data_IF_807787002674
#
_entry.id   IF_807787002674
#
_cell.length_a   1.000
_cell.length_b   1.000
_cell.length_c   1.000
_cell.angle_alpha   90.00
_cell.angle_beta   90.00
_cell.angle_gamma   90.00
#
_symmetry.space_group_name_H-M   'P 1'
#
loop_
_entity.id
_entity.type
_entity.pdbx_description
1 polymer ?
#
# COMPACT_ATOMS: atom_id res chain seq x y z
N UNK A 1 7.97 -19.69 -15.96
CA UNK A 1 8.01 -18.43 -15.39
C UNK A 1 6.85 -18.24 -14.57
N UNK A 2 5.52 -18.53 -14.09
CA UNK A 2 4.22 -18.51 -12.84
C UNK A 2 5.29 -18.83 -11.82
N UNK A 3 6.31 -20.10 -12.03
CA UNK A 3 6.90 -21.23 -10.46
C UNK A 3 7.96 -19.95 -9.93
N UNK A 4 8.69 -19.64 -10.86
CA UNK A 4 10.06 -18.52 -10.40
C UNK A 4 9.46 -17.13 -10.05
N UNK A 5 8.20 -16.49 -10.83
CA UNK A 5 7.48 -15.73 -9.47
C UNK A 5 7.22 -16.09 -8.48
N UNK A 6 6.53 -17.16 -8.03
CA UNK A 6 6.03 -17.73 -6.90
C UNK A 6 7.05 -17.69 -5.59
N UNK A 7 8.16 -18.44 -6.45
CA UNK A 7 9.59 -18.37 -5.35
C UNK A 7 9.82 -16.87 -4.90
N UNK A 8 9.91 -16.05 -5.84
CA UNK A 8 10.34 -14.48 -5.12
C UNK A 8 9.22 -13.74 -4.01
N UNK A 9 7.73 -14.58 -4.44
CA UNK A 9 6.83 -13.85 -3.20
C UNK A 9 7.27 -14.72 -1.91
N UNK A 10 7.54 -16.09 -1.98
CA UNK A 10 7.29 -16.97 -0.96
C UNK A 10 8.19 -16.47 0.14
N UNK A 11 9.30 -15.38 0.48
CA UNK A 11 9.91 -15.18 1.62
C UNK A 11 9.13 -14.33 2.33
N UNK A 12 8.28 -13.56 1.61
CA UNK A 12 7.35 -12.59 2.58
C UNK A 12 6.56 -13.34 3.31
N UNK A 13 6.22 -14.21 3.09
CA UNK A 13 5.14 -15.65 3.61
C UNK A 13 5.93 -16.04 4.93
N UNK A 14 7.44 -16.15 4.59
CA UNK A 14 7.79 -16.61 5.86
C UNK A 14 7.65 -15.57 6.52
N UNK A 15 8.42 -14.58 6.72
CA UNK A 15 7.86 -13.36 7.46
C UNK A 15 6.96 -13.00 8.19
N UNK A 16 5.76 -13.31 7.48
CA UNK A 16 4.31 -12.91 8.01
C UNK A 16 4.09 -14.08 8.84
N UNK A 17 4.91 -15.67 8.87
CA UNK A 17 4.65 -16.77 9.94
C UNK A 17 5.55 -16.29 11.15
N UNK A 18 6.49 -15.95 11.14
CA UNK A 18 7.31 -15.15 12.06
C UNK A 18 6.32 -14.36 12.98
N UNK A 19 6.04 -13.38 12.26
CA UNK A 19 5.27 -12.31 12.80
C UNK A 19 4.16 -13.02 13.40
N UNK A 20 3.71 -14.05 12.86
CA UNK A 20 2.28 -15.05 13.87
C UNK A 20 3.04 -15.06 15.00
N UNK A 21 3.82 -15.86 14.97
CA UNK A 21 4.54 -16.90 15.97
C UNK A 21 5.24 -15.60 16.57
N UNK A 22 5.90 -14.28 16.37
CA UNK A 22 6.03 -13.36 17.24
C UNK A 22 4.92 -12.79 17.99
N UNK A 23 3.50 -12.48 17.33
CA UNK A 23 2.51 -12.17 18.15
C UNK A 23 1.56 -13.01 18.86
N UNK A 24 1.93 -14.27 18.51
CA UNK A 24 1.58 -15.38 19.81
C UNK A 24 1.90 -15.61 20.93
N UNK A 25 3.55 -16.14 20.54
CA UNK A 25 4.41 -16.34 21.32
C UNK A 25 5.05 -14.92 22.32
N UNK A 26 6.00 -14.02 21.85
CA UNK A 26 6.34 -13.01 22.60
C UNK A 26 5.14 -12.22 22.84
N UNK A 27 3.55 -11.58 21.86
CA UNK A 27 2.76 -11.05 22.34
C UNK A 27 3.11 -9.49 21.89
N UNK A 28 3.91 -9.47 20.84
CA UNK A 28 4.08 -8.28 19.94
C UNK A 28 2.79 -7.52 19.68
N UNK A 29 3.07 -6.42 19.97
CA UNK A 29 1.85 -5.20 19.89
C UNK A 29 2.16 -4.48 18.36
N UNK A 30 0.96 -4.94 17.80
CA UNK A 30 0.60 -4.50 16.19
C UNK A 30 0.99 -2.62 16.11
N UNK A 31 0.10 -1.91 16.99
CA UNK A 31 0.29 -0.74 17.03
C UNK A 31 1.70 -0.04 17.26
N UNK A 32 2.47 -0.97 17.82
CA UNK A 32 4.14 0.00 18.02
C UNK A 32 4.65 -0.50 17.14
N UNK A 33 4.83 -1.54 16.34
CA UNK A 33 5.63 -1.86 15.16
C UNK A 33 5.35 -1.29 14.16
N UNK A 34 3.93 -1.03 13.81
CA UNK A 34 3.28 0.46 13.10
C UNK A 34 3.55 1.54 13.25
N UNK A 35 3.84 1.93 14.69
CA UNK A 35 4.25 3.53 14.81
C UNK A 35 6.14 3.33 14.45
N UNK A 36 6.70 2.79 14.55
CA UNK A 36 8.01 2.05 14.40
C UNK A 36 7.88 2.98 12.55
N UNK A 37 7.13 1.62 11.70
CA UNK A 37 7.45 1.58 10.20
C UNK A 37 7.11 2.79 9.77
N UNK A 38 6.07 3.57 10.49
CA UNK A 38 5.27 4.85 9.89
C UNK A 38 6.11 5.79 9.96
N UNK A 39 6.76 6.16 11.51
CA UNK A 39 7.31 7.50 11.62
C UNK A 39 8.73 7.47 11.86
N UNK A 40 9.33 5.94 11.64
CA UNK A 40 10.98 6.26 11.99
C UNK A 40 11.52 5.59 10.73
N UNK A 41 11.45 4.31 10.19
CA UNK A 41 11.80 3.94 9.04
C UNK A 41 10.97 3.98 7.85
N UNK A 42 9.52 4.13 7.22
CA UNK A 42 8.91 4.42 6.51
C UNK A 42 10.06 5.91 5.82
N UNK A 43 9.37 7.06 6.41
CA UNK A 43 10.29 8.15 5.95
C UNK A 43 11.60 8.21 5.44
N UNK A 44 12.46 7.52 5.92
CA UNK A 44 13.78 7.09 5.43
C UNK A 44 13.68 6.15 4.03
N UNK A 45 13.02 4.92 4.17
CA UNK A 45 12.78 4.38 2.43
C UNK A 45 12.30 4.84 1.23
N UNK A 46 11.17 5.81 2.04
CA UNK A 46 10.18 6.81 0.73
C UNK A 46 11.52 8.04 0.32
N UNK A 47 12.12 8.43 1.37
CA UNK A 47 13.25 9.89 0.88
C UNK A 47 14.24 9.13 -0.28
N UNK A 48 14.94 8.02 0.58
CA UNK A 48 15.75 7.75 -0.97
C UNK A 48 15.35 6.86 -2.07
N UNK A 49 14.14 6.67 -1.79
CA UNK A 49 13.51 5.63 -3.07
C UNK A 49 12.99 7.11 -3.96
N UNK A 50 13.13 8.40 -3.83
CA UNK A 50 12.19 9.46 -4.42
C UNK A 50 14.25 10.11 -4.77
N UNK A 51 14.74 9.84 -4.12
CA UNK A 51 15.95 11.03 -4.08
C UNK A 51 16.86 10.27 -5.75
N UNK A 52 16.56 8.82 -5.87
CA UNK A 52 17.29 8.62 -7.18
C UNK A 52 16.28 8.94 -8.49
N UNK A 53 15.27 9.32 -8.50
CA UNK A 53 14.04 9.54 -9.45
C UNK A 53 14.98 10.79 -11.01
N UNK A 54 15.05 10.19 -11.53
CA UNK A 54 15.04 11.43 -12.73
C UNK A 54 13.59 11.87 -12.91
N UNK A 55 13.89 13.19 -12.11
CA UNK A 55 12.17 14.40 -12.15
C UNK A 55 11.98 14.60 -13.67
N UNK A 56 10.67 14.34 -13.88
CA UNK A 56 10.07 14.94 -15.01
C UNK A 56 8.71 15.39 -14.76
N UNK A 57 8.49 16.37 -15.39
CA UNK A 57 7.42 17.05 -14.69
C UNK A 57 5.91 16.16 -14.87
N UNK A 58 6.21 15.69 -15.66
CA UNK A 58 4.86 14.10 -15.78
C UNK A 58 5.17 12.92 -14.36
N UNK A 59 6.11 12.96 -13.96
CA UNK A 59 6.28 11.78 -12.77
C UNK A 59 5.91 12.94 -11.93
N UNK A 60 6.32 13.75 -11.75
CA UNK A 60 5.25 14.76 -10.50
C UNK A 60 3.97 14.83 -10.35
N UNK A 61 3.63 14.23 -11.02
CA UNK A 61 2.02 14.47 -11.39
C UNK A 61 1.71 13.02 -10.65
N UNK A 62 2.37 12.29 -10.48
CA UNK A 62 2.00 10.61 -9.94
C UNK A 62 1.31 10.49 -8.80
N UNK A 63 1.63 11.14 -7.57
CA UNK A 63 1.36 11.25 -6.63
C UNK A 63 -0.31 11.86 -6.31
N UNK A 64 -0.30 12.52 -7.18
CA UNK A 64 -1.62 13.62 -7.40
C UNK A 64 -2.86 12.53 -8.18
N UNK A 65 -2.03 12.07 -9.32
CA UNK A 65 -2.59 11.02 -10.46
C UNK A 65 -3.61 9.61 -9.04
N UNK A 66 -2.06 9.23 -8.79
CA UNK A 66 -2.26 8.16 -7.43
C UNK A 66 -3.98 8.27 -6.83
N UNK A 67 -3.49 9.39 -5.90
CA UNK A 67 -4.35 10.38 -4.58
C UNK A 67 -5.58 10.10 -5.33
N UNK A 68 -6.22 10.54 -6.68
CA UNK A 68 -7.17 11.20 -6.92
C UNK A 68 -8.10 9.71 -7.68
N UNK A 69 -7.53 8.66 -8.35
CA UNK A 69 -7.85 7.44 -8.13
C UNK A 69 -7.94 6.81 -6.90
N UNK A 70 -7.24 6.54 -6.07
CA UNK A 70 -7.27 6.03 -4.52
C UNK A 70 -9.08 6.63 -3.60
N UNK A 71 -8.75 8.11 -4.36
CA UNK A 71 -9.93 8.85 -3.49
C UNK A 71 -11.36 8.63 -4.28
N UNK A 72 -11.19 8.49 -5.66
CA UNK A 72 -12.39 8.03 -6.66
C UNK A 72 -12.94 6.64 -6.20
N UNK A 73 -12.14 5.75 -5.91
CA UNK A 73 -12.23 4.29 -5.80
C UNK A 73 -12.91 4.36 -4.59
N UNK A 74 -12.42 5.01 -3.79
CA UNK A 74 -13.07 4.77 -2.11
C UNK A 74 -14.40 5.48 -2.28
N UNK A 75 -14.93 6.24 -2.82
CA UNK A 75 -15.98 7.28 -3.00
C UNK A 75 -17.23 6.42 -3.99
N UNK A 76 -16.52 5.69 -4.72
CA UNK A 76 -17.25 4.94 -5.55
C UNK A 76 -17.95 3.86 -5.04
N UNK A 77 -17.16 2.94 -4.23
CA UNK A 77 -17.28 1.69 -3.47
C UNK A 77 -18.09 2.33 -2.09
N UNK A 78 -17.88 3.31 -1.81
CA UNK A 78 -18.28 4.28 -0.51
C UNK A 78 -19.99 4.08 -0.43
N UNK A 79 -20.07 4.77 -1.70
CA UNK A 79 -21.60 4.86 -2.13
C UNK A 79 -22.45 3.91 -2.49
N UNK A 80 -21.60 2.87 -3.29
CA UNK A 80 -22.39 1.99 -4.04
C UNK A 80 -22.51 0.41 -3.02
N UNK A 81 -21.76 0.97 -1.73
CA UNK A 81 -21.60 -0.06 -0.57
C UNK A 81 -23.17 0.21 0.57
N UNK A 82 -23.31 1.26 0.38
CA UNK A 82 -24.56 1.84 0.85
C UNK A 82 -25.58 0.89 0.68
N UNK A 83 -26.01 0.69 -0.29
CA UNK A 83 -27.21 -0.33 -0.80
C UNK A 83 -27.17 -1.85 -0.27
N UNK A 84 -26.02 -1.83 0.52
CA UNK A 84 -25.78 -3.21 1.10
C UNK A 84 -25.40 -3.39 2.64
N UNK A 85 -24.65 -2.25 2.85
CA UNK A 85 -24.11 -2.11 3.91
C UNK A 85 -24.51 -0.82 4.92
N UNK A 86 -25.03 -1.20 5.92
CA UNK A 86 -25.80 0.08 6.62
C UNK A 86 -24.80 0.86 7.76
N UNK A 87 -23.84 -0.13 8.55
CA UNK A 87 -22.90 -0.21 9.61
C UNK A 87 -21.49 0.81 9.03
N UNK A 88 -20.60 0.48 10.15
CA UNK A 88 -19.92 1.03 9.75
C UNK A 88 -18.67 0.36 8.83
N UNK A 89 -19.14 -1.35 8.25
CA UNK A 89 -18.35 -1.73 7.80
C UNK A 89 -18.11 -1.01 6.06
N UNK A 90 -19.43 -0.32 5.85
CA UNK A 90 -19.12 0.42 4.60
C UNK A 90 -17.95 1.29 4.73
N UNK A 91 -17.83 1.81 5.27
CA UNK A 91 -16.65 3.02 5.85
C UNK A 91 -14.81 2.15 5.82
N UNK A 92 -14.86 0.77 6.21
CA UNK A 92 -13.95 -0.33 6.00
C UNK A 92 -13.87 -0.71 4.72
N UNK A 93 -14.87 -1.02 3.82
CA UNK A 93 -14.79 -1.78 2.44
C UNK A 93 -13.97 -0.63 1.78
N UNK A 94 -15.04 1.16 1.79
CA UNK A 94 -14.61 2.13 0.76
C UNK A 94 -12.88 2.35 1.37
N UNK A 95 -12.44 1.84 2.57
CA UNK A 95 -10.77 2.42 2.59
C UNK A 95 -10.08 1.57 2.17
N UNK A 96 -10.22 0.33 2.31
CA UNK A 96 -9.61 -1.12 1.73
C UNK A 96 -10.13 -1.18 -0.07
N UNK A 97 -11.08 -0.42 -0.52
CA UNK A 97 -10.84 -0.02 -1.93
C UNK A 97 -10.18 0.74 -2.66
N UNK A 98 -9.58 1.91 -1.49
CA UNK A 98 -8.52 2.97 -2.39
C UNK A 98 -6.94 2.40 -1.84
N UNK A 99 -7.00 1.36 -1.12
CA UNK A 99 -5.60 1.29 -0.48
C UNK A 99 -4.88 -0.28 -0.94
N UNK A 100 -3.73 -0.05 -0.86
CA UNK A 100 -3.17 -1.46 -1.12
C UNK A 100 -1.87 -1.30 -0.16
N UNK A 101 -1.06 -2.68 0.36
CA UNK A 101 -0.29 -2.77 0.82
C UNK A 101 0.80 -2.73 0.01
N UNK A 102 1.45 -1.66 -0.78
CA UNK A 102 2.55 -1.23 -1.36
C UNK A 102 3.99 -1.45 -1.03
N UNK A 103 3.85 -0.06 0.08
CA UNK A 103 5.38 -0.30 1.23
C UNK A 103 5.71 -1.80 1.53
N UNK A 104 4.74 -2.46 2.23
CA UNK A 104 5.42 -3.71 3.05
C UNK A 104 5.27 -5.05 1.73
N UNK A 105 4.09 -5.53 1.04
CA UNK A 105 4.16 -6.63 0.18
C UNK A 105 4.60 -5.90 -1.16
N UNK A 106 4.45 -5.42 -1.55
CA UNK A 106 4.49 -4.53 -3.41
C UNK A 106 6.36 -4.45 -3.46
N UNK A 107 6.57 -3.77 -2.64
CA UNK A 107 7.78 -3.31 -2.74
C UNK A 107 9.21 -4.60 -2.94
N UNK A 108 9.11 -5.23 -1.76
CA UNK A 108 9.71 -6.16 -2.26
C UNK A 108 9.78 -7.01 -3.62
N UNK A 109 8.38 -6.92 -4.24
CA UNK A 109 8.04 -7.80 -5.55
C UNK A 109 8.36 -6.50 -6.79
N UNK A 110 7.97 -5.26 -6.34
CA UNK A 110 9.26 -4.18 -7.12
C UNK A 110 10.89 -3.88 -7.34
N UNK A 111 11.52 -4.72 -6.28
CA UNK A 111 12.50 -4.53 -6.03
C UNK A 111 13.50 -5.88 -7.30
N UNK A 112 12.36 -7.02 -7.39
CA UNK A 112 12.44 -8.23 -7.58
C UNK A 112 12.28 -8.15 -9.19
N UNK A 113 11.44 -7.11 -9.11
CA UNK A 113 11.08 -7.14 -11.32
C UNK A 113 11.59 -6.26 -12.06
N UNK A 114 11.86 -5.01 -11.59
CA UNK A 114 11.82 -3.87 -12.15
C UNK A 114 13.31 -3.59 -11.71
N UNK A 115 13.89 -2.67 -12.64
CA UNK A 115 15.02 -1.76 -12.48
C UNK A 115 14.97 -0.56 -11.23
N UNK A 116 16.10 -0.18 -10.85
CA UNK A 116 15.98 1.06 -9.87
C UNK A 116 15.35 2.24 -10.51
N UNK A 117 14.79 2.72 -11.57
CA UNK A 117 13.88 3.80 -11.88
C UNK A 117 12.55 3.00 -12.51
N UNK A 118 12.41 2.33 -12.51
CA UNK A 118 10.80 1.68 -12.01
C UNK A 118 10.36 1.92 -11.05
N UNK A 119 11.06 0.95 -10.20
CA UNK A 119 11.04 0.99 -8.46
C UNK A 119 10.49 2.10 -7.63
N UNK A 120 11.69 3.11 -8.51
CA UNK A 120 11.39 4.80 -7.67
C UNK A 120 10.19 5.44 -7.97
N UNK A 121 9.87 5.16 -9.72
CA UNK A 121 8.73 5.73 -10.12
C UNK A 121 7.45 4.86 -9.27
N UNK A 122 7.25 3.95 -8.67
CA UNK A 122 6.64 2.82 -7.80
C UNK A 122 6.03 3.65 -6.33
N UNK A 123 7.52 3.45 -6.07
CA UNK A 123 7.16 4.71 -4.76
C UNK A 123 6.85 5.63 -4.86
N UNK A 124 6.79 6.68 -6.27
CA UNK A 124 6.04 7.85 -6.10
C UNK A 124 4.84 7.76 -6.11
N UNK A 125 3.80 6.56 -6.66
CA UNK A 125 2.87 6.16 -6.70
C UNK A 125 2.73 6.03 -5.64
N UNK A 126 3.41 5.21 -4.80
CA UNK A 126 2.87 4.83 -3.30
C UNK A 126 2.92 6.43 -2.39
N UNK A 127 3.45 7.24 -2.92
CA UNK A 127 3.00 8.36 -1.96
C UNK A 127 1.92 9.01 -2.36
N UNK A 128 1.70 9.02 -3.53
CA UNK A 128 -0.24 9.02 -3.63
C UNK A 128 -1.48 8.57 -3.07
N UNK A 129 -0.72 6.70 -2.57
CA UNK A 129 -1.68 6.25 -1.69
C UNK A 129 -1.44 6.69 -0.63
N UNK A 130 -0.40 6.98 -0.28
CA UNK A 130 -0.06 7.61 1.49
C UNK A 130 -0.54 8.42 1.68
N UNK A 131 -0.79 9.19 0.59
CA UNK A 131 -1.80 10.59 0.90
C UNK A 131 -3.43 10.26 0.81
N UNK A 132 -4.02 9.10 0.19
CA UNK A 132 -5.13 8.92 0.70
C UNK A 132 -5.59 8.16 2.25
N UNK A 133 -4.75 7.03 2.31
CA UNK A 133 -4.80 6.47 3.63
C UNK A 133 -4.24 7.09 4.77
N UNK A 134 -3.38 8.76 4.67
CA UNK A 134 -3.37 9.54 5.44
C UNK A 134 -4.57 10.90 5.82
N UNK A 135 -5.34 10.72 4.51
CA UNK A 135 -6.70 11.85 4.76
C UNK A 135 -7.60 11.71 4.30
N UNK A 136 -8.46 11.38 2.98
CA UNK A 136 -9.65 11.06 2.90
C UNK A 136 -9.69 9.43 2.63
N UNK A 137 -9.04 8.71 3.01
CA UNK A 137 -9.30 7.86 3.32
C UNK A 137 -9.43 6.96 4.87
N UNK A 138 -8.63 7.98 6.19
CA UNK A 138 -8.17 8.10 7.33
C UNK A 138 -9.98 8.63 7.38
N UNK A 139 -10.35 9.52 6.84
CA UNK A 139 -11.66 10.34 6.99
C UNK A 139 -12.74 9.29 6.61
N UNK A 140 -12.99 8.73 6.07
CA UNK A 140 -13.74 7.79 5.89
C UNK A 140 -13.86 6.68 6.38
N UNK A 141 -12.84 6.28 6.86
CA UNK A 141 -12.73 5.24 8.04
C UNK A 141 -12.80 5.56 9.48
N UNK A 142 -12.32 6.19 9.82
CA UNK A 142 -12.87 7.29 11.23
C UNK A 142 -14.13 7.81 10.73
N UNK A 143 -14.98 8.03 10.18
CA UNK A 143 -15.87 8.98 9.82
C UNK A 143 -17.16 8.92 11.14
N UNK A 144 -17.07 9.62 11.81
CA UNK A 144 -18.26 10.24 13.22
C UNK A 144 -17.33 10.21 14.16
N UNK A 145 -15.69 9.97 13.69
CA UNK A 145 -15.00 9.73 15.20
C UNK A 145 -13.73 11.32 15.10
N UNK A 146 -13.22 11.84 13.43
CA UNK A 146 -12.47 12.82 13.10
C UNK A 146 -13.81 13.64 12.44
N UNK A 147 -13.11 14.99 12.68
CA UNK A 147 -13.63 15.91 11.33
C UNK A 147 -12.41 16.05 10.75
N UNK A 148 -12.91 16.42 9.12
CA UNK A 148 -12.05 16.85 8.21
C UNK A 148 -10.83 17.29 8.17
N UNK A 149 -10.81 18.70 8.80
CA UNK A 149 -9.69 19.25 9.09
C UNK A 149 -8.62 18.60 10.17
N UNK A 150 -8.97 17.82 11.04
CA UNK A 150 -8.06 16.77 12.21
C UNK A 150 -7.38 15.77 11.46
N UNK A 151 -8.07 15.05 9.79
CA UNK A 151 -7.71 14.31 8.95
C UNK A 151 -6.55 14.82 7.77
N UNK A 152 -6.81 16.25 7.87
CA UNK A 152 -5.99 16.77 6.55
C UNK A 152 -4.73 17.13 8.00
N UNK A 153 -4.99 17.87 9.12
CA UNK A 153 -3.88 17.92 9.66
C UNK A 153 -2.59 16.94 10.24
N UNK A 154 -3.14 15.55 10.36
CA UNK A 154 -2.57 14.25 10.58
C UNK A 154 -1.47 14.08 9.30
N UNK A 155 -2.36 14.06 7.58
CA UNK A 155 -1.49 14.30 6.82
C UNK A 155 -0.31 15.16 6.59
N UNK A 156 -0.57 16.08 6.85
CA UNK A 156 0.98 17.17 7.04
C UNK A 156 1.65 17.03 7.86
N UNK A 157 1.48 16.41 9.37
CA UNK A 157 2.51 15.98 10.52
C UNK A 157 2.99 14.64 9.95
N UNK A 158 2.80 13.83 9.29
CA UNK A 158 3.28 12.63 8.82
C UNK A 158 4.95 12.53 8.72
N UNK A 159 5.74 11.90 8.90
CA UNK A 159 7.06 12.41 8.60
C UNK A 159 7.12 11.85 6.99
N UNK A 160 6.85 10.97 6.75
CA UNK A 160 6.80 10.39 5.36
C UNK A 160 6.46 11.51 4.30
N UNK A 161 5.43 12.13 4.52
CA UNK A 161 5.06 13.43 3.93
C UNK A 161 5.92 14.30 3.99
N UNK A 162 6.31 14.98 4.58
CA UNK A 162 8.11 15.65 4.78
C UNK A 162 8.79 14.93 4.02
N UNK A 163 9.21 13.43 4.53
CA UNK A 163 10.39 12.92 3.55
C UNK A 163 10.42 13.11 2.22
N UNK A 164 9.38 12.77 1.66
CA UNK A 164 8.93 12.76 0.27
C UNK A 164 9.14 14.32 -0.61
N UNK A 165 8.66 15.18 0.11
CA UNK A 165 9.30 16.67 -0.19
C UNK A 165 10.12 17.07 -0.28
N UNK A 166 11.18 16.55 0.75
CA UNK A 166 12.48 16.43 1.26
C UNK A 166 13.44 15.92 -0.48
N UNK A 167 12.71 14.76 -0.62
CA UNK A 167 13.35 14.11 -1.63
C UNK A 167 13.24 14.70 -3.05
N UNK A 168 12.43 15.40 -3.41
CA UNK A 168 11.57 15.97 -4.55
C UNK A 168 13.09 17.25 -4.62
N UNK A 169 13.00 18.08 -3.78
CA UNK A 169 13.75 19.29 -3.17
C UNK A 169 15.14 18.86 -3.20
N UNK A 170 15.81 17.93 -2.87
CA UNK A 170 17.15 17.18 -2.63
C UNK A 170 17.58 16.99 -3.94
N UNK A 171 16.63 16.06 -4.55
CA UNK A 171 16.83 15.83 -6.16
C UNK A 171 16.82 16.57 -7.19
N UNK A 172 15.76 17.57 -6.93
CA UNK A 172 15.84 18.92 -7.78
C UNK A 172 17.26 19.98 -7.62
N UNK A 173 18.09 19.65 -6.70
CA UNK A 173 19.03 20.83 -6.10
C UNK A 173 20.23 20.06 -6.15
N UNK A 174 20.04 18.53 -7.07
CA UNK A 174 21.17 17.71 -7.34
C UNK A 174 22.13 17.37 -5.89
N UNK A 175 21.59 17.44 -4.84
CA UNK A 175 22.41 17.55 -3.76
C UNK A 175 22.67 15.68 -3.36
N UNK A 176 24.15 15.58 -3.35
CA UNK A 176 24.84 14.09 -3.22
C UNK A 176 24.48 13.58 -2.06
N UNK A 177 24.02 12.80 -1.66
CA UNK A 177 24.20 12.20 -0.65
C UNK A 177 25.81 11.63 -0.08
N UNK A 178 26.33 12.25 1.29
CA UNK A 178 27.47 11.36 1.73
C UNK A 178 27.42 9.74 1.36
N UNK A 179 28.85 9.04 0.85
CA UNK A 179 28.70 8.05 0.75
C UNK A 179 28.59 7.16 2.18
N UNK A 180 28.69 7.36 2.89
CA UNK A 180 28.73 6.48 4.75
C UNK A 180 26.90 6.17 4.92
N UNK A 181 26.46 6.99 3.96
CA UNK A 181 25.11 7.29 4.37
C UNK A 181 24.40 6.12 3.11
N UNK A 182 24.90 5.91 2.18
CA UNK A 182 24.36 4.95 0.62
C UNK A 182 24.21 3.69 1.18
N UNK A 183 24.43 3.33 2.97
CA UNK A 183 24.39 1.94 3.01
C UNK A 183 22.95 1.86 3.59
N UNK A 184 22.55 2.90 4.14
CA UNK A 184 21.14 2.79 5.36
C UNK A 184 20.04 2.64 4.79
N UNK A 185 19.66 3.47 3.23
CA UNK A 185 19.07 2.87 2.76
C UNK A 185 17.97 1.70 2.77
N UNK A 186 19.44 0.53 2.06
CA UNK A 186 18.88 -0.75 1.72
C UNK A 186 18.70 -1.27 2.80
N UNK A 187 19.20 -1.17 3.74
CA UNK A 187 19.33 -1.97 4.85
C UNK A 187 17.90 -1.61 5.81
N UNK A 188 17.69 -0.30 5.82
CA UNK A 188 16.20 0.19 6.44
C UNK A 188 15.20 -0.09 5.21
N UNK A 189 15.32 -0.30 4.06
CA UNK A 189 14.31 -0.81 3.39
C UNK A 189 13.98 -2.30 3.17
N UNK A 190 15.37 -3.28 3.38
CA UNK A 190 14.93 -4.36 3.74
C UNK A 190 14.80 -4.61 4.91
N UNK A 191 14.48 -3.81 6.18
CA UNK A 191 13.78 -4.15 7.95
C UNK A 191 12.40 -3.49 7.53
N UNK A 192 12.46 -2.70 6.85
CA UNK A 192 10.93 -1.79 6.56
C UNK A 192 9.89 -3.10 5.88
N UNK A 193 10.50 -3.65 4.79
CA UNK A 193 9.75 -4.89 4.15
C UNK A 193 9.45 -6.31 5.17
N UNK A 194 10.67 -6.52 5.81
CA UNK A 194 10.51 -7.74 6.71
C UNK A 194 9.66 -7.39 7.64
N UNK A 195 10.27 -6.19 8.45
CA UNK A 195 9.01 -5.49 9.70
C UNK A 195 7.24 -5.50 9.53
N UNK A 196 7.03 -5.03 8.51
CA UNK A 196 6.02 -4.76 7.44
C UNK A 196 5.31 -6.02 7.20
N UNK A 197 5.95 -7.20 6.58
CA UNK A 197 5.17 -8.27 6.30
C UNK A 197 5.10 -8.80 7.80
N UNK A 198 6.27 -8.88 9.03
CA UNK A 198 5.71 -9.37 10.13
C UNK A 198 4.68 -8.94 10.92
N UNK A 199 4.32 -6.97 10.83
CA UNK A 199 2.77 -6.61 11.19
C UNK A 199 1.66 -7.85 10.76
N UNK A 200 1.75 -7.96 9.38
CA UNK A 200 0.25 -8.24 9.15
C UNK A 200 0.57 -9.70 9.61
N UNK A 201 1.41 -10.53 9.89
CA UNK A 201 1.25 -12.04 10.71
C UNK A 201 1.08 -11.94 12.30
N UNK A 202 1.37 -10.35 12.57
CA UNK A 202 1.18 -10.40 14.41
C UNK A 202 -0.63 -10.02 14.35
N UNK A 203 -1.09 -9.01 13.25
CA UNK A 203 -2.43 -8.86 12.90
C UNK A 203 -2.96 -9.85 13.25
N UNK A 204 -2.68 -11.11 12.56
CA UNK A 204 -3.82 -12.35 12.09
C UNK A 204 -3.65 -13.25 13.67
N UNK A 205 -2.33 -12.93 13.98
CA UNK A 205 -2.34 -13.51 15.60
C UNK A 205 -3.09 -12.98 16.24
N UNK A 206 -3.25 -11.48 16.60
CA UNK A 206 -4.37 -11.09 17.25
C UNK A 206 -5.64 -11.14 17.54
N UNK A 207 -6.10 -12.20 16.19
CA UNK A 207 -7.47 -12.59 15.67
C UNK A 207 -8.00 -13.68 17.10
N UNK A 208 -9.44 -12.45 17.90
CA UNK A 208 -10.00 -13.45 18.67
C UNK A 208 -11.35 -14.31 18.19
N UNK A 209 -12.15 -13.12 17.34
CA UNK A 209 -13.17 -14.08 16.98
C UNK A 209 -13.11 -14.17 15.68
N UNK A 210 -13.16 -15.26 14.98
CA UNK A 210 -12.63 -15.88 13.47
C UNK A 210 -14.64 -15.98 12.72
N UNK A 211 -14.57 -14.80 12.61
CA UNK A 211 -16.08 -14.81 11.78
C UNK A 211 -16.18 -14.06 10.86
N UNK A 212 -16.34 -14.77 9.97
CA UNK A 212 -16.46 -14.41 8.45
C UNK A 212 -17.40 -13.62 7.63
N UNK A 213 -17.02 -12.54 7.73
CA UNK A 213 -18.37 -11.43 6.56
C UNK A 213 -18.15 -12.27 5.21
N UNK A 214 -19.11 -13.44 4.45
CA UNK A 214 -18.72 -13.24 3.35
C UNK A 214 -19.10 -12.40 2.21
N UNK A 215 -20.18 -11.46 2.88
CA UNK A 215 -20.33 -10.46 1.22
C UNK A 215 -19.55 -9.54 1.38
N UNK A 216 -18.63 -9.00 2.65
CA UNK A 216 -17.81 -8.19 2.28
C UNK A 216 -16.43 -8.29 2.24
N UNK A 217 -16.32 -10.43 2.41
CA UNK A 217 -14.98 -10.37 1.72
C UNK A 217 -15.25 -10.93 0.12
N UNK A 218 -15.96 -11.33 -0.44
CA UNK A 218 -16.28 -11.32 -1.63
C UNK A 218 -16.44 -9.84 -2.27
N UNK A 219 -16.81 -9.03 -1.82
CA UNK A 219 -16.84 -7.45 -2.42
C UNK A 219 -15.18 -6.97 -2.50
N UNK A 220 -14.73 -7.22 -1.31
CA UNK A 220 -13.50 -7.12 -1.98
C UNK A 220 -12.56 -7.54 -2.36
N UNK A 221 -12.70 -8.63 -2.76
CA UNK A 221 -11.97 -9.44 -3.35
C UNK A 221 -12.55 -8.77 -4.74
N UNK A 222 -13.57 -8.96 -5.28
CA UNK A 222 -13.86 -8.15 -6.33
C UNK A 222 -13.62 -7.32 -6.81
N UNK A 223 -13.61 -6.39 -5.94
CA UNK A 223 -13.32 -5.09 -6.08
C UNK A 223 -11.16 -4.99 -6.64
N UNK A 224 -10.70 -5.35 -5.56
CA UNK A 224 -9.42 -5.49 -5.40
C UNK A 224 -8.81 -6.24 -6.39
N UNK A 225 -8.97 -7.31 -6.78
CA UNK A 225 -8.72 -8.51 -8.07
C UNK A 225 -9.38 -8.28 -8.97
N UNK A 226 -10.35 -7.53 -9.15
CA UNK A 226 -11.10 -7.69 -10.57
C UNK A 226 -11.17 -5.88 -10.96
N UNK A 227 -11.54 -4.80 -10.15
CA UNK A 227 -12.13 -3.81 -10.28
C UNK A 227 -10.65 -2.93 -10.38
N UNK A 228 -9.42 -2.92 -9.77
CA UNK A 228 -8.26 -2.45 -9.94
C UNK A 228 -7.42 -2.74 -10.89
N UNK A 229 -7.20 -4.17 -11.24
CA UNK A 229 -6.51 -4.53 -12.56
C UNK A 229 -6.78 -3.61 -13.87
N UNK A 230 -8.50 -3.60 -13.76
CA UNK A 230 -9.81 -3.15 -15.01
C UNK A 230 -9.59 -2.04 -15.36
N UNK A 231 -9.62 -1.11 -14.35
CA UNK A 231 -9.56 0.52 -13.85
C UNK A 231 -8.02 0.98 -14.33
N UNK A 232 -6.84 0.26 -14.05
CA UNK A 232 -5.53 0.18 -14.45
C UNK A 232 -5.02 -0.05 -15.97
N UNK A 233 -5.59 -1.02 -16.56
CA UNK A 233 -5.74 -1.16 -17.76
C UNK A 233 -6.65 -0.06 -18.80
N UNK A 234 -7.55 0.25 -17.92
CA UNK A 234 -8.99 1.25 -18.81
C UNK A 234 -7.66 2.57 -18.61
N UNK A 235 -6.82 3.14 -17.54
CA UNK A 235 -6.40 4.18 -17.75
C UNK A 235 -4.83 4.26 -18.36
N UNK A 236 -4.34 2.98 -18.47
CA UNK A 236 -3.16 2.84 -19.67
C UNK A 236 -3.48 2.85 -20.92
N UNK A 237 -5.00 2.55 -21.24
CA UNK A 237 -5.24 2.50 -22.64
C UNK A 237 -5.55 3.63 -23.09
N UNK A 238 -6.17 4.42 -22.25
CA UNK A 238 -6.57 5.91 -22.71
C UNK A 238 -4.87 6.83 -22.33
N UNK A 239 -4.58 6.33 -21.42
CA UNK A 239 -2.74 7.09 -22.02
C UNK A 239 -2.50 7.20 -23.44
N UNK A 240 -2.61 5.77 -23.65
CA UNK A 240 -2.08 5.18 -24.70
C UNK A 240 -2.84 5.47 -26.58
N UNK A 241 -4.14 5.92 -25.74
CA UNK A 241 -4.61 6.18 -26.98
C UNK A 241 -4.65 8.05 -26.71
N UNK A 242 -4.57 8.81 -25.89
CA UNK A 242 -4.75 10.11 -25.85
C UNK A 242 -3.13 10.92 -25.77
N UNK A 243 -2.92 11.31 -24.67
CA UNK A 243 -1.97 12.57 -24.07
C UNK A 243 -0.55 11.65 -24.33
N UNK A 244 -0.40 10.42 -23.98
CA UNK A 244 0.55 9.31 -24.32
C UNK A 244 1.91 9.98 -23.19
N UNK A 245 1.73 10.17 -21.95
CA UNK A 245 2.05 11.13 -21.21
C UNK A 245 3.36 9.90 -20.31
N UNK A 246 2.88 8.72 -20.40
CA UNK A 246 3.51 8.09 -20.00
C UNK A 246 4.49 6.74 -20.53
N UNK A 247 5.28 6.02 -20.16
CA UNK A 247 6.37 5.11 -21.07
C UNK A 247 5.80 3.73 -20.29
N UNK A 248 6.10 2.90 -20.56
CA UNK A 248 6.18 1.35 -19.83
C UNK A 248 6.69 1.55 -18.61
N UNK A 249 7.73 2.39 -17.87
CA UNK A 249 8.28 2.22 -16.66
C UNK A 249 6.91 2.57 -15.35
N UNK A 250 6.09 4.00 -16.17
CA UNK A 250 5.13 3.83 -15.43
C UNK A 250 3.94 2.98 -15.29
N UNK A 251 3.26 2.56 -16.69
CA UNK A 251 2.63 1.58 -16.77
C UNK A 251 3.09 0.31 -15.91
N UNK A 252 4.47 -0.40 -15.64
CA UNK A 252 4.41 -1.35 -14.91
C UNK A 252 4.37 -0.91 -13.53
N UNK A 253 4.25 -0.04 -13.47
CA UNK A 253 4.63 0.47 -11.72
C UNK A 253 2.72 0.68 -10.85
N UNK A 254 2.14 1.32 -12.34
CA UNK A 254 0.51 1.03 -12.42
C UNK A 254 -0.07 -0.56 -11.96
N UNK A 255 0.41 -0.99 -12.88
CA UNK A 255 0.07 -2.86 -12.81
C UNK A 255 -0.01 -3.06 -11.93
N UNK A 256 1.65 -3.07 -10.89
CA UNK A 256 2.07 -3.58 -9.75
C UNK A 256 0.82 -3.15 -9.22
N UNK A 257 0.65 -1.86 -8.80
CA UNK A 257 -0.16 -1.28 -7.82
C UNK A 257 -1.31 -1.73 -7.57
N UNK A 258 -2.49 -2.13 -8.93
CA UNK A 258 -3.57 -2.59 -9.07
C UNK A 258 -3.36 -3.72 -8.09
N UNK A 259 -2.41 -4.94 -8.80
CA UNK A 259 -2.58 -6.21 -8.21
C UNK A 259 -2.18 -6.87 -6.92
N UNK A 260 -1.44 -5.73 -5.94
CA UNK A 260 -0.74 -5.87 -4.95
C UNK A 260 -2.34 -6.41 -3.79
N UNK A 261 -2.19 -7.19 -2.89
CA UNK A 261 -3.15 -6.85 -1.87
C UNK A 261 -3.96 -6.03 -1.27
N UNK A 262 -4.64 -6.11 -0.33
CA UNK A 262 -5.24 -4.75 0.29
C UNK A 262 -4.01 -4.45 1.35
N UNK A 263 -4.24 -3.10 1.95
CA UNK A 263 -3.42 -2.45 2.75
C UNK A 263 -3.57 -2.89 4.11
N UNK A 264 -1.91 -3.20 4.89
CA UNK A 264 -1.83 -3.22 6.00
C UNK A 264 -2.44 -1.84 7.22
N UNK A 265 -2.41 -0.78 6.85
CA UNK A 265 -2.84 0.43 7.38
C UNK A 265 -4.32 0.32 8.12
N UNK A 266 -5.01 -0.19 6.92
CA UNK A 266 -6.18 -0.31 7.32
C UNK A 266 -6.75 -1.12 8.56
N UNK A 267 -5.76 -1.95 8.72
CA UNK A 267 -5.50 -2.69 10.25
C UNK A 267 -4.98 -2.53 11.35
N UNK A 268 -4.44 -1.68 11.21
CA UNK A 268 -3.41 -0.86 12.75
C UNK A 268 -4.41 0.37 12.61
N UNK A 269 -5.58 0.96 11.64
CA UNK A 269 -6.32 1.82 11.89
C UNK A 269 -7.82 1.41 12.85
N UNK A 270 -7.98 -0.27 12.15
CA UNK A 270 -9.30 -0.87 13.61
C UNK A 270 -8.67 -1.36 14.61
N UNK A 271 -7.97 -1.48 14.63
CA UNK A 271 -6.78 -1.54 16.22
C UNK A 271 -6.73 -0.27 17.08
N UNK A 272 -6.20 0.76 16.44
CA UNK A 272 -6.29 2.35 16.90
C UNK A 272 -7.88 2.41 17.33
N UNK A 273 -8.74 2.58 16.65
CA UNK A 273 -10.25 2.76 16.94
C UNK A 273 -10.73 2.08 17.44
N UNK A 274 -10.17 0.57 17.72
CA UNK A 274 -10.93 -0.48 18.36
C UNK A 274 -12.07 -0.63 17.48
N UNK A 275 -12.48 -0.93 16.40
CA UNK A 275 -13.63 -0.86 15.52
C UNK A 275 -13.05 -2.00 14.57
N UNK A 276 -14.10 -2.97 14.92
CA UNK A 276 -13.93 -4.69 14.27
C UNK A 276 -12.75 -4.57 13.83
N UNK A 277 -11.19 -4.41 14.76
CA UNK A 277 -10.21 -5.20 14.66
C UNK A 277 -10.07 -6.79 13.68
N UNK A 278 -10.74 -7.40 14.34
CA UNK A 278 -10.73 -8.74 13.84
C UNK A 278 -11.24 -9.21 12.36
N UNK A 279 -12.66 -8.19 12.05
CA UNK A 279 -12.64 -8.22 11.00
C UNK A 279 -12.01 -8.10 10.01
N UNK A 280 -10.87 -6.52 10.38
CA UNK A 280 -9.96 -6.25 9.68
C UNK A 280 -8.41 -7.37 9.02
N UNK A 281 -8.28 -8.04 10.19
CA UNK A 281 -7.31 -8.48 10.42
C UNK A 281 -7.64 -9.68 9.38
N UNK A 282 -9.01 -10.23 9.66
CA UNK A 282 -9.56 -11.73 8.21
C UNK A 282 -9.85 -10.86 6.76
N UNK A 283 -10.08 -9.74 6.94
CA UNK A 283 -9.74 -9.39 5.18
C UNK A 283 -8.32 -9.21 4.78
N UNK A 284 -7.46 -8.80 5.35
CA UNK A 284 -6.35 -9.09 5.11
C UNK A 284 -5.25 -10.41 4.74
N UNK A 285 -5.93 -11.28 5.83
CA UNK A 285 -5.08 -12.55 5.67
C UNK A 285 -5.65 -13.22 4.45
N UNK A 286 -7.25 -13.75 4.00
CA UNK A 286 -7.63 -13.82 2.93
C UNK A 286 -7.37 -13.11 1.61
N UNK A 287 -7.05 -11.96 1.52
CA UNK A 287 -6.30 -11.20 0.53
C UNK A 287 -4.88 -11.55 0.42
N UNK A 288 -4.14 -11.40 1.29
CA UNK A 288 -2.70 -11.96 1.61
C UNK A 288 -2.80 -13.53 0.72
N UNK A 289 -3.93 -14.55 1.50
CA UNK A 289 -3.46 -15.65 1.05
C UNK A 289 -3.88 -15.55 -0.98
N UNK A 290 -5.06 -14.97 -1.55
CA UNK A 290 -5.44 -14.88 -2.55
C UNK A 290 -4.29 -14.29 -3.59
N UNK A 291 -3.33 -13.39 -2.65
CA UNK A 291 -2.24 -13.08 -3.67
C UNK A 291 -1.17 -13.55 -3.69
N UNK A 292 -0.94 -14.42 -2.99
CA UNK A 292 0.02 -15.53 -3.26
C UNK A 292 -0.19 -16.16 -4.76
N UNK A 293 -1.00 -16.38 -5.10
CA UNK A 293 -1.37 -17.17 -6.63
C UNK A 293 -2.04 -16.31 -7.47
N UNK A 294 -2.58 -15.07 -6.89
CA UNK A 294 -3.04 -14.24 -8.10
C UNK A 294 -2.15 -13.08 -8.29
N UNK A 295 -0.79 -12.49 -7.51
CA UNK A 295 0.24 -11.92 -7.90
C UNK A 295 0.96 -12.11 -8.75
N UNK A 296 1.55 -13.62 -8.74
CA UNK A 296 1.94 -14.26 -9.65
C UNK A 296 1.91 -14.35 -11.03
N UNK A 297 0.38 -15.05 -11.07
CA UNK A 297 -0.06 -14.94 -12.11
C UNK A 297 -0.75 -13.48 -12.94
N UNK A 298 -0.48 -12.64 -12.12
CA UNK A 298 -1.36 -11.63 -13.07
C UNK A 298 0.16 -11.07 -13.34
N UNK A 299 1.43 -10.95 -12.86
CA UNK A 299 2.41 -10.73 -13.17
C UNK A 299 2.77 -11.06 -14.55
N UNK A 300 2.39 -12.63 -14.80
CA UNK A 300 2.82 -13.19 -16.04
C UNK A 300 2.02 -13.02 -16.92
N UNK A 301 0.96 -12.47 -16.63
CA UNK A 301 -0.26 -11.91 -17.64
C UNK A 301 0.20 -10.40 -18.13
N UNK A 302 0.34 -9.59 -17.42
CA UNK A 302 0.57 -8.46 -17.93
C UNK A 302 1.43 -7.62 -18.04
N UNK A 303 2.64 -8.08 -17.48
CA UNK A 303 3.91 -7.78 -17.45
C UNK A 303 5.05 -8.11 -18.44
N UNK A 304 4.50 -9.47 -18.90
CA UNK A 304 5.51 -10.49 -19.51
C UNK A 304 4.58 -10.79 -20.66
#
# INVERSE_FOLDING_TARGET
MFFALMLKVLPAYVTILLGFVAGRVVKLDCATIGKLLFYCVGPIVVFFGILKINITPELVLLPVITFVICCTMSLIVYNVSSLVFRDHIRNMLAFTSGSSSMGFFGLPIAIALFDESTVSIYLLCYVGMLFFENSFGFYIATRGLYTPRQCFRQLITLPTFHAAVAALLCNHFEMRVPEFLLRVPTDLASTYMVLGTMLLGISVANIKDFAINWKLMALTVLIKYVAWPLLALLLIFLDRKGPCLYDSQVYQALILLAIIPISSTGVILAYTTNYKPDVAAIMLLISTLVGIFYVPFMISLLLY
#
